data_IF_988929706836
#
_entry.id   IF_988929706836
#
_cell.length_a   1.000
_cell.length_b   1.000
_cell.length_c   1.000
_cell.angle_alpha   90.00
_cell.angle_beta   90.00
_cell.angle_gamma   90.00
#
_symmetry.space_group_name_H-M   'P 1'
#
loop_
_entity.id
_entity.type
_entity.pdbx_description
1 polymer ?
#
# COMPACT_ATOMS: atom_id res chain seq x y z
N UNK A 1 20.80 5.59 -11.72
CA UNK A 1 20.11 5.23 -10.26
C UNK A 1 18.72 5.31 -10.61
N UNK A 2 17.62 5.17 -11.90
CA UNK A 2 16.47 4.34 -11.83
C UNK A 2 16.49 2.94 -11.16
N UNK A 3 17.41 2.32 -12.06
CA UNK A 3 17.59 1.00 -11.34
C UNK A 3 17.91 0.06 -10.13
N UNK A 4 18.37 1.80 -9.42
CA UNK A 4 18.92 1.34 -8.13
C UNK A 4 17.78 1.18 -6.77
N UNK A 5 16.72 2.32 -7.56
CA UNK A 5 15.13 2.42 -6.48
C UNK A 5 14.28 1.52 -6.76
N UNK A 6 14.20 0.37 -8.30
CA UNK A 6 13.18 -0.56 -8.17
C UNK A 6 13.79 -1.68 -7.56
N UNK A 7 15.12 -2.16 -7.73
CA UNK A 7 15.90 -2.72 -6.77
C UNK A 7 15.38 -2.96 -5.13
N UNK A 8 14.99 -1.33 -4.99
CA UNK A 8 15.06 -1.77 -3.60
C UNK A 8 13.54 -1.85 -2.95
N UNK A 9 12.36 -1.27 -4.10
CA UNK A 9 11.06 -1.74 -4.08
C UNK A 9 10.70 -3.14 -4.33
N UNK A 10 11.39 -3.85 -4.99
CA UNK A 10 11.21 -5.03 -5.53
C UNK A 10 11.28 -6.40 -3.89
N UNK A 11 12.35 -5.44 -3.23
CA UNK A 11 12.64 -6.35 -1.19
C UNK A 11 10.94 -5.97 -0.80
N UNK A 12 9.97 -5.02 -1.45
CA UNK A 12 8.87 -4.78 -0.75
C UNK A 12 7.68 -5.38 -1.34
N UNK A 13 7.85 -6.17 -2.48
CA UNK A 13 6.96 -7.04 -3.14
C UNK A 13 6.53 -8.32 -2.61
N UNK A 14 5.13 -8.83 -2.17
CA UNK A 14 5.14 -10.58 -1.61
C UNK A 14 4.81 -11.08 -2.74
N UNK A 15 5.11 -12.16 -2.37
CA UNK A 15 4.56 -13.52 -2.99
C UNK A 15 2.77 -13.04 -3.54
N UNK A 16 2.42 -12.92 -2.43
CA UNK A 16 0.99 -12.82 -2.51
C UNK A 16 0.32 -11.54 -3.96
N UNK A 17 1.17 -10.69 -4.25
CA UNK A 17 0.83 -9.66 -5.08
C UNK A 17 0.54 -8.44 -3.64
N UNK A 18 0.72 -8.48 -2.57
CA UNK A 18 0.39 -7.85 -1.97
C UNK A 18 2.27 -6.55 -1.89
N UNK A 19 1.81 -5.46 -1.62
CA UNK A 19 3.23 -4.54 -1.96
C UNK A 19 3.47 -4.41 0.10
N UNK A 20 4.27 -4.75 0.73
CA UNK A 20 4.92 -4.25 2.01
C UNK A 20 4.71 -3.23 2.15
N UNK A 21 5.57 -1.91 1.04
CA UNK A 21 5.48 -0.60 1.06
C UNK A 21 4.41 0.13 1.60
N UNK A 22 3.07 -0.65 1.55
CA UNK A 22 1.97 0.22 1.48
C UNK A 22 1.27 -0.35 2.92
N UNK A 23 2.36 -1.13 4.12
CA UNK A 23 1.53 -1.68 4.98
C UNK A 23 2.04 -1.05 6.67
N UNK A 24 0.70 -0.50 7.04
CA UNK A 24 1.17 0.05 8.25
C UNK A 24 2.02 -0.23 9.50
N UNK A 25 2.41 -1.91 9.17
CA UNK A 25 3.61 -2.09 10.25
C UNK A 25 4.95 -1.68 9.59
N UNK A 26 5.10 -1.48 8.43
CA UNK A 26 6.49 -1.24 7.33
C UNK A 26 6.39 0.49 7.67
N UNK A 27 5.95 0.98 7.34
CA UNK A 27 5.56 2.57 7.53
C UNK A 27 5.65 3.39 9.01
N UNK A 28 5.56 2.22 9.73
CA UNK A 28 5.83 2.42 11.37
C UNK A 28 7.25 3.07 11.75
N UNK A 29 7.31 4.37 12.34
CA UNK A 29 8.62 4.60 13.32
C UNK A 29 9.01 3.70 14.10
N UNK A 30 8.28 2.78 14.60
CA UNK A 30 8.83 1.75 15.88
C UNK A 30 10.29 0.97 15.32
N UNK A 31 11.18 1.07 16.24
CA UNK A 31 12.21 0.54 16.37
C UNK A 31 11.80 -0.93 16.03
N UNK A 32 10.70 -1.47 16.52
CA UNK A 32 9.79 -3.03 16.04
C UNK A 32 9.53 -2.80 14.56
N UNK A 33 9.60 -1.97 13.58
CA UNK A 33 8.41 -1.88 12.51
C UNK A 33 8.87 -3.44 11.58
N UNK A 34 8.34 -3.56 11.14
CA UNK A 34 8.17 -5.05 10.10
C UNK A 34 9.39 -4.38 9.18
N UNK A 35 10.04 -5.39 8.41
CA UNK A 35 10.83 -4.94 7.06
C UNK A 35 10.51 -5.70 5.74
N UNK A 36 9.48 -6.03 6.00
CA UNK A 36 8.83 -6.70 4.88
C UNK A 36 8.84 -8.09 5.20
N UNK A 37 7.85 -9.13 4.17
CA UNK A 37 8.02 -10.14 3.82
C UNK A 37 9.12 -11.44 2.97
N UNK A 38 9.53 -10.04 2.03
CA UNK A 38 10.82 -10.40 1.69
C UNK A 38 12.12 -10.44 2.75
N UNK A 39 12.22 -9.00 2.60
CA UNK A 39 13.23 -8.63 3.81
C UNK A 39 13.27 -9.08 5.25
N UNK A 40 12.42 -9.08 5.94
CA UNK A 40 12.14 -9.55 7.10
C UNK A 40 11.93 -11.06 7.79
N UNK A 41 11.37 -11.18 8.81
CA UNK A 41 11.10 -12.78 9.16
C UNK A 41 9.88 -13.60 8.68
N UNK A 42 9.35 -12.33 8.35
CA UNK A 42 7.85 -12.93 7.96
C UNK A 42 7.31 -13.94 6.79
N UNK A 43 8.10 -13.82 5.53
CA UNK A 43 8.00 -15.01 4.74
C UNK A 43 8.54 -16.25 5.04
N UNK A 44 9.14 -16.72 5.90
CA UNK A 44 9.52 -17.64 6.43
C UNK A 44 8.24 -18.46 7.00
N UNK A 45 7.22 -18.10 7.78
CA UNK A 45 6.37 -18.44 8.35
C UNK A 45 5.04 -18.38 6.75
N UNK A 46 4.89 -17.84 6.04
CA UNK A 46 3.88 -17.67 5.23
C UNK A 46 4.25 -18.89 4.45
N UNK A 47 3.28 -19.63 3.91
CA UNK A 47 2.89 -20.74 3.30
C UNK A 47 2.56 -20.17 1.82
N UNK A 48 2.31 -19.21 1.49
CA UNK A 48 2.73 -18.86 -0.44
C UNK A 48 3.66 -18.24 -0.69
N UNK A 49 4.45 -17.70 0.32
CA UNK A 49 6.21 -17.36 0.17
C UNK A 49 6.77 -18.49 0.02
N UNK A 50 6.93 -19.71 0.83
CA UNK A 50 7.64 -20.46 0.60
C UNK A 50 7.29 -21.15 -0.36
N UNK A 51 5.78 -21.60 -0.99
CA UNK A 51 5.68 -22.16 -2.09
C UNK A 51 5.70 -21.56 -3.50
N UNK A 52 5.84 -20.12 -3.34
CA UNK A 52 6.77 -19.41 -4.79
C UNK A 52 8.22 -19.60 -4.54
N UNK A 53 8.94 -19.69 -3.16
CA UNK A 53 10.32 -19.34 -3.28
C UNK A 53 10.71 -21.47 -3.48
N UNK A 54 10.01 -22.36 -3.45
CA UNK A 54 10.01 -23.95 -3.95
C UNK A 54 10.05 -23.68 -4.95
N UNK A 55 8.98 -22.66 -5.78
CA UNK A 55 9.20 -23.12 -7.07
C UNK A 55 10.05 -22.23 -8.11
N UNK A 56 11.32 -21.18 -7.29
CA UNK A 56 11.64 -20.18 -8.14
C UNK A 56 11.33 -19.06 -8.55
N UNK A 57 9.87 -18.80 -7.96
CA UNK A 57 9.21 -17.52 -8.41
C UNK A 57 9.18 -17.06 -7.15
N UNK A 58 9.35 -15.65 -7.71
CA UNK A 58 9.01 -14.10 -7.18
C UNK A 58 7.99 -13.67 -6.23
N UNK A 59 6.83 -13.87 -7.35
CA UNK A 59 5.24 -13.74 -7.41
C UNK A 59 4.65 -14.91 -7.82
N UNK A 60 2.83 -14.93 -7.31
CA UNK A 60 2.45 -15.56 -7.94
C UNK A 60 2.00 -15.43 -9.44
N UNK A 61 2.28 -14.35 -9.82
CA UNK A 61 1.69 -13.76 -11.10
C UNK A 61 2.87 -14.52 -12.00
N UNK A 62 3.96 -15.36 -11.86
CA UNK A 62 4.74 -16.84 -12.16
C UNK A 62 4.42 -17.69 -12.32
N UNK A 63 3.11 -18.29 -11.23
CA UNK A 63 2.50 -19.73 -11.12
C UNK A 63 1.44 -19.60 -12.21
N UNK A 64 1.68 -20.68 -13.55
CA UNK A 64 0.94 -21.07 -14.53
C UNK A 64 -0.91 -21.74 -13.40
N UNK A 65 -0.77 -21.80 -12.75
CA UNK A 65 -2.20 -22.15 -11.34
C UNK A 65 -3.11 -21.30 -11.46
N UNK A 66 -2.25 -19.60 -11.17
CA UNK A 66 -2.65 -18.48 -10.77
C UNK A 66 -4.42 -18.63 -11.08
N UNK A 67 -4.75 -17.43 -10.43
CA UNK A 67 -5.33 -17.67 -8.86
C UNK A 67 -5.88 -19.17 -8.33
N UNK A 68 -4.16 -19.65 -7.58
CA UNK A 68 -4.70 -21.14 -7.01
C UNK A 68 -5.53 -20.87 -5.57
N UNK A 69 -6.14 -22.38 -5.25
CA UNK A 69 -6.79 -22.31 -3.80
C UNK A 69 -5.87 -21.96 -2.96
N UNK A 70 -4.57 -21.89 -2.58
CA UNK A 70 -3.88 -22.01 -1.57
C UNK A 70 -3.26 -20.20 -1.82
N UNK A 71 -3.27 -19.48 -2.56
CA UNK A 71 -3.31 -18.14 -2.64
C UNK A 71 -4.68 -17.31 -2.22
N UNK A 72 -5.81 -18.18 -2.87
CA UNK A 72 -6.82 -17.36 -2.12
C UNK A 72 -7.33 -18.18 -0.58
N UNK A 73 -6.92 -18.97 -0.44
CA UNK A 73 -6.85 -19.28 1.04
C UNK A 73 -6.50 -18.14 2.40
N UNK A 74 -4.98 -17.94 1.27
CA UNK A 74 -3.94 -17.04 2.41
C UNK A 74 -4.88 -15.46 2.45
N UNK A 75 -5.07 -15.42 1.41
CA UNK A 75 -5.85 -13.82 1.61
C UNK A 75 -7.40 -13.71 1.53
N UNK A 76 -8.08 -14.94 1.86
CA UNK A 76 -9.35 -14.87 2.50
C UNK A 76 -10.43 -14.39 1.41
N UNK A 77 -10.13 -14.45 0.12
CA UNK A 77 -10.20 -14.02 -0.99
C UNK A 77 -12.30 -14.20 -1.10
N UNK A 78 -12.30 -15.47 -0.68
CA UNK A 78 -13.42 -15.75 -0.94
C UNK A 78 -14.61 -15.75 0.15
N UNK A 79 -14.00 -15.60 1.03
CA UNK A 79 -14.81 -14.97 2.66
C UNK A 79 -14.86 -13.60 2.52
N UNK A 80 -14.21 -12.77 1.82
CA UNK A 80 -14.43 -11.23 1.89
C UNK A 80 -13.81 -10.50 3.03
N UNK A 81 -12.70 -11.27 3.93
CA UNK A 81 -11.79 -10.58 4.74
C UNK A 81 -10.43 -9.75 4.57
N UNK A 82 -10.51 -8.52 5.01
CA UNK A 82 -9.79 -7.84 4.35
C UNK A 82 -8.66 -7.72 5.86
N UNK A 83 -7.64 -7.13 5.32
CA UNK A 83 -6.30 -6.98 6.69
C UNK A 83 -6.13 -5.54 6.86
N UNK A 84 -5.28 -5.18 8.11
CA UNK A 84 -4.71 -3.88 7.36
C UNK A 84 -3.76 -3.31 6.57
N UNK A 85 -2.88 -4.17 5.61
CA UNK A 85 -2.83 -4.21 4.17
C UNK A 85 -4.08 -4.86 3.45
N UNK A 86 -4.48 -3.95 3.01
CA UNK A 86 -5.69 -4.58 2.04
C UNK A 86 -5.29 -5.90 1.11
N UNK A 87 -6.03 -6.76 1.12
CA UNK A 87 -6.02 -8.18 0.43
C UNK A 87 -6.79 -7.60 -1.12
N UNK A 88 -7.92 -6.15 -0.97
CA UNK A 88 -8.35 -6.30 -2.70
C UNK A 88 -7.47 -5.86 -3.37
N UNK A 89 -6.45 -5.56 -2.95
CA UNK A 89 -5.94 -5.12 -4.10
C UNK A 89 -4.83 -6.32 -4.96
N UNK A 90 -4.80 -7.27 -4.35
CA UNK A 90 -3.50 -8.57 -4.51
C UNK A 90 -3.81 -9.02 -5.64
N UNK A 91 -4.91 -9.71 -6.28
CA UNK A 91 -5.06 -10.12 -7.31
C UNK A 91 -4.93 -9.24 -8.44
N UNK A 92 -5.12 -8.04 -8.57
CA UNK A 92 -5.13 -6.83 -9.63
C UNK A 92 -3.32 -6.88 -9.57
N UNK A 93 -2.82 -6.38 -8.48
CA UNK A 93 -1.98 -6.13 -9.05
C UNK A 93 -0.68 -7.83 -9.20
N UNK A 94 -1.34 -8.48 -8.68
CA UNK A 94 -0.56 -10.16 -9.90
C UNK A 94 -1.02 -9.94 -10.96
N UNK A 95 -1.66 -9.37 -11.65
CA UNK A 95 -2.53 -9.61 -13.08
C UNK A 95 -1.76 -8.12 -13.83
N UNK A 96 -1.56 -6.99 -13.16
CA UNK A 96 -0.55 -6.03 -13.94
C UNK A 96 0.85 -6.46 -13.70
N UNK A 97 1.48 -7.14 -12.79
CA UNK A 97 2.55 -7.52 -13.31
C UNK A 97 2.76 -8.54 -14.49
N UNK A 98 1.37 -9.68 -14.21
CA UNK A 98 1.70 -10.54 -15.70
C UNK A 98 1.25 -9.49 -16.89
N UNK A 99 0.67 -8.57 -16.87
CA UNK A 99 0.29 -7.63 -18.42
C UNK A 99 1.16 -6.23 -18.31
N UNK A 100 1.54 -5.96 -17.63
CA UNK A 100 2.90 -4.69 -17.88
C UNK A 100 3.99 -5.39 -17.49
N UNK A 101 4.32 -5.97 -16.58
CA UNK A 101 5.56 -6.61 -16.06
C UNK A 101 5.90 -6.05 -14.64
N UNK A 102 7.05 -6.78 -13.82
CA UNK A 102 7.50 -6.24 -12.67
C UNK A 102 7.57 -5.23 -12.48
N UNK A 103 8.86 -4.43 -13.64
CA UNK A 103 9.15 -2.67 -13.13
C UNK A 103 7.98 -1.74 -13.49
N UNK A 104 7.12 -1.93 -14.44
CA UNK A 104 6.02 -1.03 -14.39
C UNK A 104 5.01 -1.03 -13.21
N UNK A 105 5.00 -2.04 -12.82
CA UNK A 105 4.17 -2.45 -11.44
C UNK A 105 5.08 -1.50 -10.12
N UNK A 106 6.61 -1.83 -9.84
CA UNK A 106 7.24 -1.45 -9.03
C UNK A 106 7.35 0.31 -9.03
N UNK A 107 7.55 1.03 -10.44
CA UNK A 107 7.49 2.04 -10.36
C UNK A 107 6.21 2.89 -10.11
N UNK A 108 4.66 2.22 -9.97
CA UNK A 108 3.77 2.54 -9.84
C UNK A 108 3.37 2.66 -7.83
N UNK A 109 4.00 1.08 -7.41
CA UNK A 109 3.87 1.23 -6.00
C UNK A 109 4.91 1.96 -4.69
N UNK A 110 5.73 2.07 -6.11
CA UNK A 110 7.13 3.64 -5.53
C UNK A 110 6.38 4.66 -5.07
N UNK A 111 5.83 5.23 -6.26
CA UNK A 111 4.51 6.84 -6.30
C UNK A 111 3.65 6.30 -5.08
N UNK A 112 3.14 4.94 -5.06
CA UNK A 112 2.35 5.16 -3.96
C UNK A 112 2.62 4.79 -2.51
N UNK A 113 4.12 4.71 -2.07
CA UNK A 113 4.77 4.15 -1.29
C UNK A 113 5.15 5.88 -0.63
N UNK A 114 5.57 6.91 -1.90
CA UNK A 114 6.04 8.49 -1.55
C UNK A 114 4.72 8.85 -1.25
N UNK A 115 3.80 8.85 -1.56
CA UNK A 115 2.66 9.37 -1.34
C UNK A 115 2.05 8.88 0.09
N UNK A 116 1.89 7.64 0.31
CA UNK A 116 1.97 6.96 1.64
C UNK A 116 2.92 8.28 2.79
N UNK A 117 4.13 7.96 2.71
CA UNK A 117 5.43 8.76 3.47
C UNK A 117 4.65 9.94 3.63
N UNK A 118 4.72 10.89 2.50
CA UNK A 118 3.93 12.16 2.99
C UNK A 118 2.80 12.72 3.36
N UNK A 119 1.94 11.45 3.00
CA UNK A 119 0.49 11.59 4.34
C UNK A 119 1.10 11.47 5.90
N UNK A 120 1.97 10.66 5.66
CA UNK A 120 2.32 9.42 7.41
C UNK A 120 2.80 11.46 8.28
N UNK A 121 4.24 11.47 7.05
CA UNK A 121 4.65 13.02 7.57
C UNK A 121 4.32 13.98 7.89
N UNK A 122 3.25 14.38 7.37
CA UNK A 122 2.77 15.90 7.20
C UNK A 122 1.41 15.37 7.94
N UNK A 123 0.54 14.92 7.62
CA UNK A 123 -0.57 14.45 8.33
C UNK A 123 -0.89 13.80 9.33
N UNK A 124 -0.06 12.79 9.98
CA UNK A 124 -0.44 11.61 10.94
C UNK A 124 -0.18 12.72 12.20
N UNK A 125 -1.15 12.77 12.64
CA UNK A 125 -1.59 13.22 14.25
C UNK A 125 -1.44 11.93 15.10
N UNK A 126 -0.55 10.84 14.63
CA UNK A 126 -0.29 9.20 15.15
C UNK A 126 -1.31 8.34 15.63
N UNK A 127 -2.61 8.68 14.42
CA UNK A 127 -3.54 7.81 14.25
C UNK A 127 -4.25 7.46 13.13
N UNK A 128 -3.15 7.88 11.62
CA UNK A 128 -4.17 7.62 10.77
C UNK A 128 -3.37 6.79 9.72
N UNK A 129 -2.01 5.90 10.29
CA UNK A 129 -1.48 5.39 9.52
C UNK A 129 -1.67 4.11 8.27
N UNK A 130 -2.89 3.12 9.13
CA UNK A 130 -3.53 2.65 8.77
C UNK A 130 -4.73 3.13 7.78
N UNK A 131 -5.29 4.04 7.83
CA UNK A 131 -6.20 4.93 6.86
C UNK A 131 -5.39 5.69 5.99
N UNK A 132 -3.95 6.06 5.90
CA UNK A 132 -3.34 6.54 4.65
C UNK A 132 -2.56 5.00 3.81
N UNK A 133 -1.96 4.69 4.39
CA UNK A 133 -1.58 3.58 3.69
C UNK A 133 -2.81 2.37 2.77
N UNK A 134 -4.20 2.52 3.22
CA UNK A 134 -5.10 1.70 2.81
C UNK A 134 -5.79 2.49 1.63
N UNK A 135 -5.85 4.13 2.06
CA UNK A 135 -6.05 4.73 0.75
C UNK A 135 -4.78 4.94 -0.38
N UNK A 136 -3.93 5.12 -0.06
CA UNK A 136 -2.69 4.04 -1.00
C UNK A 136 -2.40 3.44 -1.84
N UNK A 137 -3.09 2.10 -0.81
CA UNK A 137 -3.74 0.82 -1.86
C UNK A 137 -4.42 1.15 -2.54
N UNK A 138 -5.27 1.78 -2.77
CA UNK A 138 -6.67 1.99 -3.06
C UNK A 138 -7.26 2.99 -3.62
N UNK A 139 -7.18 3.85 -3.64
CA UNK A 139 -7.41 5.05 -4.22
C UNK A 139 -6.46 5.36 -5.65
N UNK A 140 -6.87 5.67 -6.80
CA UNK A 140 -6.09 6.36 -7.67
C UNK A 140 -4.98 7.50 -7.24
N UNK A 141 -3.69 7.50 -7.27
CA UNK A 141 -2.50 8.41 -6.88
C UNK A 141 -3.28 9.54 -7.52
N UNK A 142 -3.94 9.99 -8.51
CA UNK A 142 -4.23 11.59 -9.09
C UNK A 142 -4.95 12.01 -7.78
N UNK A 143 -5.95 10.93 -7.09
CA UNK A 143 -6.74 11.47 -5.89
C UNK A 143 -6.51 11.20 -4.78
N UNK A 144 -5.23 10.89 -4.49
CA UNK A 144 -4.46 11.47 -3.11
C UNK A 144 -3.57 12.86 -3.72
N UNK A 145 -2.94 12.63 -4.55
CA UNK A 145 -2.62 14.04 -4.64
C UNK A 145 -3.60 15.26 -4.76
N UNK A 146 -4.96 15.06 -5.36
CA UNK A 146 -5.86 16.01 -5.64
C UNK A 146 -6.10 16.26 -3.74
N UNK A 147 -5.94 15.61 -2.72
CA UNK A 147 -6.33 15.58 -1.05
C UNK A 147 -5.34 16.10 -0.89
N UNK A 148 -4.14 16.12 -0.99
CA UNK A 148 -2.67 16.95 -0.53
C UNK A 148 -2.85 18.34 -1.00
N UNK A 149 -2.85 18.49 -2.18
CA UNK A 149 -3.27 19.67 -2.75
C UNK A 149 -4.28 20.84 -2.37
N UNK A 150 -5.67 20.10 -1.95
CA UNK A 150 -6.79 20.64 -1.48
C UNK A 150 -6.66 21.55 -0.22
N UNK A 151 -5.64 20.55 0.89
CA UNK A 151 -5.61 20.97 1.86
C UNK A 151 -4.32 22.10 2.31
N UNK A 152 -3.07 21.82 0.91
CA UNK A 152 -1.91 22.75 1.16
C UNK A 152 -2.79 24.29 0.29
N UNK A 153 -3.92 24.10 -0.61
CA UNK A 153 -4.46 25.83 -0.64
C UNK A 153 -5.33 25.93 0.52
N UNK A 154 -5.86 25.34 1.00
CA UNK A 154 -6.57 25.81 2.76
C UNK A 154 -5.59 26.30 3.85
N UNK A 155 -4.37 25.85 3.71
CA UNK A 155 -3.38 26.05 4.18
C UNK A 155 -2.36 27.96 3.90
N UNK A 156 -2.55 27.40 2.91
CA UNK A 156 -1.68 28.68 2.14
C UNK A 156 -2.76 29.61 1.82
N UNK A 157 -4.18 29.76 2.12
CA UNK A 157 -5.44 30.29 2.20
C UNK A 157 -5.65 31.22 3.22
N UNK A 158 -4.63 30.51 4.66
CA UNK A 158 -4.79 30.74 5.86
C UNK A 158 -6.09 30.35 6.48
N UNK A 159 -6.59 29.48 5.86
CA UNK A 159 -7.96 28.46 6.41
C UNK A 159 -7.30 27.61 7.50
N UNK A 160 -7.18 27.03 7.36
CA UNK A 160 -6.00 26.22 8.05
C UNK A 160 -4.21 26.41 8.80
N UNK A 161 -4.31 26.54 10.10
CA UNK A 161 -2.86 26.77 10.64
C UNK A 161 -2.22 25.55 10.45
N UNK A 162 -0.94 25.71 9.54
CA UNK A 162 0.23 24.71 9.39
C UNK A 162 0.68 24.08 10.84
N UNK A 163 0.39 24.56 11.65
CA UNK A 163 0.95 24.19 12.67
C UNK A 163 -0.24 23.22 13.52
N UNK A 164 -1.33 23.20 13.64
CA UNK A 164 -2.19 22.46 14.11
C UNK A 164 -2.38 21.26 13.03
N UNK A 165 -1.32 20.55 13.93
CA UNK A 165 -1.34 18.69 13.03
C UNK A 165 -2.55 18.23 14.20
N UNK A 166 -3.47 18.58 14.27
CA UNK A 166 -4.40 17.79 14.85
C UNK A 166 -5.56 18.04 14.13
N UNK A 167 -5.90 19.44 13.74
CA UNK A 167 -6.41 20.07 12.46
C UNK A 167 -6.54 19.41 10.79
N UNK A 168 -4.95 19.50 10.74
CA UNK A 168 -4.30 19.06 9.28
C UNK A 168 -5.15 17.47 9.39
N UNK A 169 -4.72 16.29 10.24
CA UNK A 169 -4.88 15.33 10.68
C UNK A 169 -6.65 14.95 10.09
N UNK A 170 -6.97 15.60 10.67
CA UNK A 170 -8.70 15.61 10.68
C UNK A 170 -9.17 15.93 9.09
N UNK A 171 -8.58 17.05 9.16
CA UNK A 171 -9.20 17.48 7.53
C UNK A 171 -8.59 16.66 6.31
N UNK A 172 -7.81 16.01 6.53
CA UNK A 172 -6.70 15.38 5.78
C UNK A 172 -7.29 13.58 5.64
N UNK A 173 -8.35 13.20 6.36
CA UNK A 173 -9.10 12.20 6.85
C UNK A 173 -10.72 12.09 6.49
N UNK A 174 -10.94 14.03 6.85
CA UNK A 174 -12.02 13.84 5.84
C UNK A 174 -12.31 13.79 4.48
N UNK A 175 -11.05 14.49 3.88
CA UNK A 175 -11.27 14.30 2.28
C UNK A 175 -11.10 13.05 1.67
N UNK A 176 -10.12 12.29 2.03
CA UNK A 176 -9.87 11.36 1.86
C UNK A 176 -10.38 10.25 1.93
N UNK A 177 -11.75 10.33 3.34
CA UNK A 177 -12.96 9.85 3.18
C UNK A 177 -14.19 9.90 2.08
N UNK A 178 -14.00 11.37 2.12
CA UNK A 178 -15.33 11.88 0.75
C UNK A 178 -14.90 11.55 -0.45
N UNK A 179 -13.66 11.64 -0.91
CA UNK A 179 -13.04 10.99 -2.30
C UNK A 179 -12.95 9.70 -2.08
N UNK A 180 -12.96 8.74 -1.73
CA UNK A 180 -13.15 7.70 -1.60
C UNK A 180 -14.57 7.35 -1.90
N UNK A 181 -15.49 7.87 -1.04
CA UNK A 181 -17.09 7.72 -1.36
C UNK A 181 -17.60 8.24 -2.50
N UNK A 182 -17.23 9.05 -3.17
CA UNK A 182 -17.27 9.57 -4.61
C UNK A 182 -17.01 8.51 -5.82
N UNK A 183 -15.81 7.51 -5.29
CA UNK A 183 -15.71 6.28 -5.94
C UNK A 183 -16.07 4.99 -5.74
N UNK A 184 -16.98 4.98 -4.52
CA UNK A 184 -17.36 3.38 -4.14
C UNK A 184 -16.50 2.98 -3.55
N UNK A 185 -15.34 3.42 -3.01
CA UNK A 185 -14.07 2.82 -2.36
C UNK A 185 -14.22 2.68 -0.84
N UNK A 186 -14.46 2.00 -0.29
CA UNK A 186 -14.58 1.56 1.34
C UNK A 186 -13.05 1.74 1.96
N UNK A 187 -12.76 2.51 2.27
CA UNK A 187 -11.50 2.48 3.32
C UNK A 187 -11.43 1.89 5.14
N UNK A 188 -12.52 1.61 5.60
CA UNK A 188 -12.81 1.14 6.86
C UNK A 188 -12.51 -0.63 6.74
#
# INVERSE_FOLDING_TARGET
MKDSALREERKLIGACGLYCGLCPRFQSRSKSRCEGCVSGRMGAYCGVYRCATKRGYLTCAECPEYPCTRLKRALKIDEGIDSFLSHKVALDNLDDIRKFGMESFLSEQRERRLLARRLIEDYNAGRSITLYCTACALLPTRVITQAIGRLERQIHDGRIDRDDRKMLARQMRLELNSLAKRLDINLS
#
